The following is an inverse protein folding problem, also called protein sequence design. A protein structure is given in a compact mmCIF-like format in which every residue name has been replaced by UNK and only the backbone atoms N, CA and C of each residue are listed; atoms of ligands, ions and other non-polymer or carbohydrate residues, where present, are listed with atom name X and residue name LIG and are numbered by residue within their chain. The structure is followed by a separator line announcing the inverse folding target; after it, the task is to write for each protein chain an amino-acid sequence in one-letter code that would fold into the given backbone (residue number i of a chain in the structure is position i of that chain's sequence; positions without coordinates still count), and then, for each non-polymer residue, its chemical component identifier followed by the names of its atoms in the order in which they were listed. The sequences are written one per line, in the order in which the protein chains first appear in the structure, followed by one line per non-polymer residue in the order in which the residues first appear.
data_IF_971030240287
#
_entry.id   IF_971030240287
#
_cell.length_a   1.000
_cell.length_b   1.000
_cell.length_c   1.000
_cell.angle_alpha   90.00
_cell.angle_beta   90.00
_cell.angle_gamma   90.00
#
_symmetry.space_group_name_H-M   'P 1'
#
loop_
_entity.id
_entity.type
_entity.pdbx_description
1 polymer ?
#
# COMPACT_ATOMS: atom_id res chain seq x y z
N UNK A 1 -2.81 17.79 1.46
CA UNK A 1 -2.31 17.77 0.28
C UNK A 1 -1.56 18.96 -0.39
N UNK A 2 -2.14 19.43 -1.01
CA UNK A 2 -1.60 21.18 -2.15
C UNK A 2 -0.42 21.80 -1.15
N UNK A 3 -0.42 22.11 0.30
CA UNK A 3 0.49 22.38 1.28
C UNK A 3 1.89 21.35 1.14
N UNK A 4 1.68 20.77 1.27
CA UNK A 4 2.68 19.27 1.74
C UNK A 4 3.65 19.34 0.18
N UNK A 5 2.89 19.29 -1.16
CA UNK A 5 3.26 19.15 -2.62
C UNK A 5 4.53 20.63 -2.64
N UNK A 6 3.64 21.70 -2.53
CA UNK A 6 4.59 23.09 -2.26
C UNK A 6 5.69 22.75 -1.47
N UNK A 7 5.80 22.26 -0.21
CA UNK A 7 7.15 22.06 0.92
C UNK A 7 7.84 20.97 0.33
N UNK A 8 7.59 20.23 -0.87
CA UNK A 8 8.21 19.53 -1.50
C UNK A 8 8.29 17.98 -1.26
N UNK A 9 7.10 17.53 -1.18
CA UNK A 9 6.70 16.52 -1.11
C UNK A 9 6.18 15.69 -2.62
N UNK A 10 7.09 14.79 -2.52
CA UNK A 10 6.62 14.46 -3.77
C UNK A 10 6.00 12.92 -4.45
N UNK A 11 5.25 12.17 -3.19
CA UNK A 11 4.54 11.06 -2.59
C UNK A 11 3.69 11.46 -1.43
N UNK A 12 2.21 11.78 -1.45
CA UNK A 12 1.53 11.60 -0.58
C UNK A 12 0.69 10.42 -0.73
N UNK A 13 0.45 10.27 1.14
CA UNK A 13 -0.10 8.96 1.62
C UNK A 13 -1.36 9.55 2.42
N UNK A 14 -2.81 9.05 1.21
CA UNK A 14 -4.37 9.39 2.13
C UNK A 14 -4.57 8.04 2.54
N UNK A 15 -5.81 8.54 3.54
CA UNK A 15 -6.72 7.34 3.69
C UNK A 15 -7.70 7.39 3.04
N UNK A 16 -8.54 6.33 2.75
CA UNK A 16 -9.55 6.19 1.85
C UNK A 16 -10.83 6.79 2.83
N UNK A 17 -11.76 6.99 2.63
CA UNK A 17 -13.15 7.48 3.17
C UNK A 17 -13.94 5.94 3.42
N UNK A 18 -13.11 5.41 5.12
CA UNK A 18 -13.87 4.22 5.55
C UNK A 18 -14.70 4.52 5.97
N UNK A 19 -15.67 5.20 5.98
CA UNK A 19 -17.39 5.15 6.61
C UNK A 19 -18.06 5.16 5.36
N UNK A 20 -18.04 5.34 4.40
CA UNK A 20 -18.31 5.20 2.72
C UNK A 20 -18.31 3.72 2.46
N UNK A 21 -16.88 3.32 2.55
CA UNK A 21 -16.44 2.01 1.88
C UNK A 21 -17.51 1.21 2.91
N UNK A 22 -17.44 1.24 4.19
CA UNK A 22 -17.87 0.16 5.05
C UNK A 22 -19.51 0.40 4.96
N UNK A 23 -20.39 1.07 5.07
CA UNK A 23 -21.39 1.79 3.89
C UNK A 23 -22.03 1.37 2.79
N UNK A 24 -20.93 1.38 2.17
CA UNK A 24 -21.62 0.18 0.62
C UNK A 24 -21.41 1.23 -0.44
N UNK A 25 -21.52 2.93 0.33
CA UNK A 25 -21.17 4.04 -0.61
C UNK A 25 -19.82 3.92 -1.88
N UNK A 26 -19.62 3.39 -2.67
CA UNK A 26 -18.95 3.38 -3.19
C UNK A 26 -18.89 4.79 -4.46
N UNK A 27 -19.85 5.22 -4.68
CA UNK A 27 -19.72 6.27 -5.45
C UNK A 27 -18.89 7.36 -4.83
N UNK A 28 -19.03 7.49 -3.17
CA UNK A 28 -18.53 8.91 -2.74
C UNK A 28 -16.88 8.41 -2.70
N UNK A 29 -16.49 6.61 -2.18
CA UNK A 29 -15.27 6.18 -2.20
C UNK A 29 -14.74 6.88 -3.86
N UNK A 30 -14.92 6.68 -4.58
CA UNK A 30 -14.37 6.68 -6.03
C UNK A 30 -13.88 8.67 -6.00
N UNK A 31 -15.00 8.87 -6.25
CA UNK A 31 -15.24 10.63 -5.87
C UNK A 31 -14.12 11.46 -5.08
N UNK A 32 -14.41 10.92 -4.05
CA UNK A 32 -13.25 11.26 -3.39
C UNK A 32 -11.75 11.03 -2.77
N UNK A 33 -10.95 9.97 -3.78
CA UNK A 33 -9.72 9.50 -4.13
C UNK A 33 -9.57 10.39 -5.47
N UNK A 34 -10.73 10.28 -6.31
CA UNK A 34 -10.38 10.90 -7.43
C UNK A 34 -9.82 12.78 -7.41
N UNK A 35 -10.80 13.42 -6.78
CA UNK A 35 -10.59 14.79 -6.30
C UNK A 35 -9.48 14.79 -5.59
N UNK A 36 -8.56 13.92 -4.38
CA UNK A 36 -7.66 14.05 -3.85
C UNK A 36 -6.42 13.70 -5.09
N UNK A 37 -6.62 12.74 -6.13
CA UNK A 37 -5.87 12.52 -6.70
C UNK A 37 -5.69 13.66 -7.85
N UNK A 38 -6.69 14.23 -8.27
CA UNK A 38 -6.38 15.50 -9.07
C UNK A 38 -5.81 16.86 -8.60
N UNK A 39 -5.82 16.84 -7.23
CA UNK A 39 -4.98 17.70 -5.94
C UNK A 39 -3.45 17.45 -5.84
N UNK A 40 -3.45 16.00 -6.03
CA UNK A 40 -1.87 15.49 -6.21
C UNK A 40 -1.22 15.76 -7.57
N UNK A 41 -2.16 16.23 -8.59
CA UNK A 41 -1.07 16.08 -10.03
C UNK A 41 -0.20 14.77 -10.58
N UNK A 42 0.84 15.47 -10.91
CA UNK A 42 1.72 14.52 -11.13
C UNK A 42 2.85 13.51 -10.17
N UNK A 43 2.36 14.15 -8.81
CA UNK A 43 2.67 13.33 -7.75
C UNK A 43 2.39 11.85 -7.40
N UNK A 44 3.33 10.78 -6.88
CA UNK A 44 2.60 9.98 -6.48
C UNK A 44 1.53 9.87 -5.48
N UNK A 45 0.10 9.15 -5.76
CA UNK A 45 -1.16 9.12 -4.44
C UNK A 45 -0.63 7.33 -4.09
N UNK A 46 -0.75 7.25 -2.58
CA UNK A 46 -0.53 6.21 -2.23
C UNK A 46 -1.93 6.72 -1.42
N UNK A 47 -2.96 5.63 -1.77
CA UNK A 47 -4.36 5.22 -1.03
C UNK A 47 -4.25 3.89 0.53
N UNK A 48 -4.31 4.61 1.42
CA UNK A 48 -4.34 3.60 2.81
C UNK A 48 -5.72 2.86 2.67
N UNK A 49 -5.39 1.60 3.12
CA UNK A 49 -7.20 0.88 2.88
C UNK A 49 -7.27 0.63 4.04
N UNK A 50 -6.74 0.62 5.74
CA UNK A 50 -7.12 0.23 6.93
C UNK A 50 -7.56 -1.29 6.90
N UNK A 51 -6.61 -2.22 6.09
CA UNK A 51 -7.37 -3.83 6.19
C UNK A 51 -7.70 -4.36 7.13
N UNK A 52 -7.67 -3.96 8.39
CA UNK A 52 -8.05 -3.94 9.49
C UNK A 52 -9.26 -3.86 9.87
N UNK A 53 -9.81 -2.78 9.66
CA UNK A 53 -10.99 -2.13 9.93
C UNK A 53 -11.96 -2.66 8.43
N UNK A 54 -11.42 -2.70 7.35
CA UNK A 54 -12.24 -3.63 6.52
C UNK A 54 -12.91 -4.81 6.65
N UNK A 55 -11.68 -6.03 7.30
CA UNK A 55 -12.12 -7.33 8.26
C UNK A 55 -12.24 -8.33 6.78
N UNK A 56 -12.93 -8.39 5.83
CA UNK A 56 -13.40 -9.59 4.90
C UNK A 56 -12.14 -9.16 3.50
N UNK A 57 -11.95 -10.45 3.26
CA UNK A 57 -11.09 -10.61 1.52
C UNK A 57 -11.91 -9.58 0.27
N UNK A 58 -13.29 -10.11 1.05
CA UNK A 58 -14.33 -9.25 -0.33
C UNK A 58 -14.04 -7.70 0.16
N UNK A 59 -14.24 -7.09 1.00
CA UNK A 59 -13.91 -5.72 1.11
C UNK A 59 -12.38 -5.34 0.85
N UNK A 60 -11.51 -5.83 1.28
CA UNK A 60 -10.23 -5.82 0.88
C UNK A 60 -10.18 -5.66 -0.77
N UNK A 61 -10.56 -6.32 -1.41
CA UNK A 61 -10.46 -6.56 -2.75
C UNK A 61 -11.44 -5.11 -3.13
N UNK A 62 -12.69 -5.71 -3.20
CA UNK A 62 -13.57 -4.51 -3.29
C UNK A 62 -12.21 -2.78 -3.13
N UNK A 63 -11.96 -2.51 -2.01
CA UNK A 63 -11.57 -0.99 -1.62
C UNK A 63 -10.26 -1.31 -2.48
N UNK A 64 -9.29 -1.95 -3.11
CA UNK A 64 -7.73 -2.32 -3.38
C UNK A 64 -8.49 -1.43 -5.16
N UNK A 65 -9.53 -2.21 -5.87
CA UNK A 65 -9.85 -2.10 -6.93
C UNK A 65 -10.75 -0.33 -7.22
N UNK A 66 -11.62 0.08 -6.09
CA UNK A 66 -11.53 1.53 -6.54
C UNK A 66 -10.76 2.69 -6.36
N UNK A 67 -10.04 1.77 -5.31
CA UNK A 67 -8.88 2.84 -5.12
C UNK A 67 -8.11 2.96 -6.22
N UNK A 68 -7.22 1.75 -7.12
CA UNK A 68 -6.88 1.77 -7.84
C UNK A 68 -7.91 2.48 -9.02
N UNK A 69 -8.89 1.98 -9.55
CA UNK A 69 -9.80 2.67 -10.58
C UNK A 69 -9.90 3.99 -10.34
N UNK A 70 -9.69 4.80 -9.04
CA UNK A 70 -9.88 5.95 -8.55
C UNK A 70 -8.53 6.81 -8.89
N UNK A 71 -7.42 6.91 -9.47
CA UNK A 71 -6.40 6.53 -9.93
C UNK A 71 -4.94 6.52 -8.83
N UNK A 72 -5.45 5.73 -7.44
CA UNK A 72 -4.22 5.14 -7.17
C UNK A 72 -3.20 4.65 -7.48
N UNK A 73 -1.95 5.58 -7.48
CA UNK A 73 -0.74 5.12 -8.02
C UNK A 73 0.10 3.88 -6.79
N UNK A 74 0.13 3.89 -5.47
CA UNK A 74 -0.21 2.87 -4.70
C UNK A 74 -1.04 2.62 -4.07
N UNK A 75 -1.61 1.20 -3.43
CA UNK A 75 -2.37 0.80 -2.50
C UNK A 75 -1.23 0.27 -1.29
N UNK A 76 -1.69 0.98 -0.39
CA UNK A 76 -1.50 0.56 1.58
C UNK A 76 -2.15 -0.06 2.10
N UNK A 77 -1.61 -1.02 2.66
CA UNK A 77 -2.21 -2.04 3.78
C UNK A 77 -3.19 -0.59 5.35
N UNK A 78 -1.89 0.07 5.65
CA UNK A 78 -2.52 0.48 6.78
C UNK A 78 -2.17 1.47 7.30
N UNK A 79 -2.36 2.53 8.38
CA UNK A 79 -1.78 3.34 9.26
C UNK A 79 -0.51 2.78 9.65
N UNK A 80 -1.07 2.06 10.33
CA UNK A 80 -0.15 1.12 11.92
C UNK A 80 -0.83 2.07 12.91
N UNK A 81 -1.61 2.89 13.12
CA UNK A 81 -2.39 2.51 14.18
C UNK A 81 -3.71 2.21 14.58
N UNK A 82 -4.17 1.11 13.72
CA UNK A 82 -5.87 0.22 14.26
C UNK A 82 -4.46 -0.93 14.16
N UNK A 83 -5.30 -1.96 14.59
CA UNK A 83 -4.81 -3.48 15.08
C UNK A 83 -6.30 -4.26 14.64
N UNK A 84 -6.06 -5.52 13.42
CA UNK A 84 -4.78 -5.74 12.91
C UNK A 84 -3.95 -4.83 11.89
N UNK A 85 -3.13 -4.45 11.37
CA UNK A 85 -2.33 -3.91 10.67
C UNK A 85 -1.87 -4.65 9.23
N UNK A 86 -0.70 -4.35 8.99
CA UNK A 86 -0.91 -5.36 7.73
C UNK A 86 -0.39 -6.76 7.77
N UNK A 87 -1.28 -8.03 7.86
CA UNK A 87 -1.93 -9.26 7.46
C UNK A 87 -1.23 -10.14 6.25
N UNK A 88 -0.39 -11.10 6.36
CA UNK A 88 0.01 -11.76 4.90
C UNK A 88 -1.45 -12.09 3.92
N UNK A 89 -2.79 -12.44 4.92
CA UNK A 89 -3.80 -12.54 3.90
C UNK A 89 -4.35 -11.10 3.60
N UNK A 90 -4.05 -9.95 3.46
CA UNK A 90 -4.77 -9.12 3.19
C UNK A 90 -3.76 -8.49 2.03
N UNK A 91 -2.67 -9.01 2.30
CA UNK A 91 -1.19 -8.45 1.25
C UNK A 91 -1.57 -9.34 0.19
N UNK A 92 -1.83 -10.59 0.11
CA UNK A 92 -2.04 -11.48 -0.48
C UNK A 92 -3.60 -11.27 -1.74
N UNK A 93 -4.49 -10.65 -0.81
CA UNK A 93 -5.56 -10.00 -1.57
C UNK A 93 -5.31 -9.37 -2.37
N UNK A 94 -4.88 -8.11 -1.83
CA UNK A 94 -4.24 -6.72 -2.33
C UNK A 94 -3.08 -7.34 -3.87
N UNK A 95 -2.59 -8.02 -3.71
CA UNK A 95 -1.50 -8.19 -4.65
C UNK A 95 -2.55 -9.06 -5.60
N UNK A 96 -3.01 -9.67 -5.55
CA UNK A 96 -4.50 -10.24 -6.79
C UNK A 96 -5.65 -9.37 -6.99
N UNK A 97 -5.78 -8.06 -6.05
CA UNK A 97 -6.23 -7.37 -7.38
C UNK A 97 -5.77 -6.44 -7.72
N UNK A 98 -4.42 -5.74 -7.75
CA UNK A 98 -3.40 -5.52 -8.42
C UNK A 98 -2.95 -6.20 -9.99
N UNK A 99 -3.17 -7.58 -9.64
CA UNK A 99 -2.52 -8.34 -10.98
C UNK A 99 -3.71 -8.18 -11.82
N UNK A 100 -5.17 -8.01 -10.88
CA UNK A 100 -6.41 -8.07 -11.56
C UNK A 100 -6.59 -7.16 -12.64
N UNK A 101 -6.25 -6.29 -12.17
CA UNK A 101 -6.28 -4.57 -13.03
C UNK A 101 -5.08 -4.40 -13.70
N UNK A 102 -4.02 -4.92 -13.17
CA UNK A 102 -2.71 -4.90 -14.77
C UNK A 102 -3.22 -5.73 -15.76
N UNK A 103 -3.34 -6.63 -15.14
CA UNK A 103 -4.10 -7.65 -16.45
C UNK A 103 -5.14 -6.98 -16.98
N UNK A 104 -5.88 -6.43 -17.00
CA UNK A 104 -7.38 -5.37 -17.52
C UNK A 104 -6.67 -4.25 -18.41
N UNK A 105 -5.99 -3.45 -17.40
CA UNK A 105 -5.18 -2.31 -17.60
C UNK A 105 -3.52 -2.11 -18.74
N UNK A 106 -3.03 -3.01 -18.07
CA UNK A 106 -1.41 -3.15 -18.52
C UNK A 106 -1.09 -1.38 -17.26
N UNK A 107 -1.74 -0.95 -16.81
CA UNK A 107 -1.05 -0.50 -15.74
C UNK A 107 -0.47 -0.51 -14.25
N UNK A 108 0.56 -0.82 -14.17
CA UNK A 108 1.23 -1.20 -12.78
C UNK A 108 0.95 -0.23 -11.65
N UNK A 109 0.61 -0.72 -10.27
CA UNK A 109 0.16 -0.26 -9.11
C UNK A 109 1.01 -0.58 -8.30
N UNK A 110 1.80 0.30 -7.17
CA UNK A 110 2.84 0.22 -6.07
C UNK A 110 1.66 -0.86 -5.31
N UNK A 111 2.74 -2.02 -4.18
CA UNK A 111 2.54 -2.40 -2.86
C UNK A 111 3.00 -2.10 -1.64
N UNK A 112 2.28 -1.09 -0.69
CA UNK A 112 2.99 -0.88 0.42
C UNK A 112 2.22 -1.17 1.41
N UNK A 113 3.02 -2.79 2.11
CA UNK A 113 2.52 -3.22 3.24
C UNK A 113 3.07 -2.25 4.28
N UNK A 114 2.57 -2.11 5.24
CA UNK A 114 2.99 -1.08 6.32
C UNK A 114 2.14 -1.73 8.14
N UNK A 115 3.27 -1.33 8.56
CA UNK A 115 2.85 -1.59 10.19
C UNK A 115 2.83 -3.10 11.03
N UNK A 116 3.31 -3.25 11.45
CA UNK A 116 3.74 -4.70 12.42
C UNK A 116 5.21 -5.06 11.55
N UNK A 117 5.07 -4.87 10.42
CA UNK A 117 6.81 -5.21 10.02
C UNK A 117 8.25 -5.12 10.98
N UNK A 118 8.15 -6.17 11.63
CA UNK A 118 9.38 -5.93 12.54
C UNK A 118 10.51 -6.98 12.63
N UNK A 119 10.45 -8.01 12.04
CA UNK A 119 11.77 -8.49 11.56
C UNK A 119 11.42 -8.71 10.20
N UNK A 120 13.12 -9.10 10.49
CA UNK A 120 13.59 -9.78 8.75
C UNK A 120 12.33 -10.75 8.27
N UNK A 121 12.11 -12.08 8.72
CA UNK A 121 11.41 -13.03 8.14
C UNK A 121 9.79 -12.09 8.20
N UNK A 122 8.93 -11.08 8.43
CA UNK A 122 8.30 -9.65 8.09
C UNK A 122 8.65 -9.59 6.41
N UNK A 123 9.44 -9.09 6.37
CA UNK A 123 10.25 -8.41 5.16
C UNK A 123 9.74 -9.70 3.98
N UNK A 124 10.08 -11.11 4.29
CA UNK A 124 10.23 -12.17 3.54
C UNK A 124 9.34 -12.26 3.05
N UNK A 125 8.27 -12.47 3.90
CA UNK A 125 6.86 -12.84 3.71
C UNK A 125 6.20 -12.08 2.65
N UNK A 126 6.26 -10.57 3.02
CA UNK A 126 5.77 -9.63 2.08
C UNK A 126 5.96 -9.71 0.58
N UNK A 127 7.47 -9.87 0.81
CA UNK A 127 8.41 -10.00 -0.48
C UNK A 127 8.39 -10.98 -1.32
N UNK A 128 7.89 -12.17 -0.43
CA UNK A 128 7.32 -13.63 -1.46
C UNK A 128 6.15 -13.41 -1.74
N UNK A 129 5.50 -12.74 -0.91
CA UNK A 129 3.65 -12.61 -1.65
C UNK A 129 3.68 -11.98 -2.80
N UNK A 130 4.35 -10.76 -3.30
CA UNK A 130 4.24 -9.71 -4.26
C UNK A 130 5.51 -10.90 -5.71
N UNK A 131 6.74 -11.19 -4.99
CA UNK A 131 6.90 -12.43 -6.03
C UNK A 131 5.81 -13.57 -6.60
N UNK A 132 5.41 -14.01 -5.89
CA UNK A 132 4.57 -15.02 -6.53
C UNK A 132 3.26 -14.61 -7.31
N UNK A 133 2.79 -13.42 -6.21
CA UNK A 133 1.32 -13.25 -7.20
C UNK A 133 1.73 -12.10 -8.30
N UNK A 134 2.44 -11.16 -8.47
CA UNK A 134 2.80 -9.78 -8.74
C UNK A 134 3.77 -10.51 -10.27
N UNK A 135 5.02 -11.19 -9.54
CA UNK A 135 6.26 -11.52 -10.75
C UNK A 135 7.42 -10.49 -10.26
N UNK A 136 8.64 -11.00 -10.79
CA UNK A 136 9.97 -10.14 -10.19
C UNK A 136 9.58 -8.46 -11.14
N UNK A 137 9.15 -8.15 -11.72
CA UNK A 137 8.60 -7.05 -12.35
C UNK A 137 8.43 -5.89 -11.02
N UNK A 138 7.97 -6.24 -9.98
CA UNK A 138 7.16 -5.09 -8.93
C UNK A 138 8.35 -5.44 -8.14
N UNK A 139 9.51 -5.99 -7.96
CA UNK A 139 10.16 -6.38 -6.67
C UNK A 139 11.26 -4.97 -6.77
N UNK A 140 11.01 -3.74 -7.22
CA UNK A 140 11.42 -2.69 -6.96
C UNK A 140 11.18 -1.89 -6.78
N UNK A 141 11.97 -1.04 -5.79
CA UNK A 141 11.75 0.19 -4.90
C UNK A 141 11.04 1.50 -5.75
N UNK A 142 10.37 0.99 -6.83
CA UNK A 142 9.33 1.87 -7.53
C UNK A 142 7.37 1.13 -7.16
N UNK A 143 7.68 0.01 -7.06
CA UNK A 143 7.03 -0.83 -6.59
C UNK A 143 6.71 -1.56 -5.66
N UNK A 144 7.81 -1.69 -4.70
CA UNK A 144 7.66 -2.18 -3.42
C UNK A 144 7.90 -1.78 -2.34
N UNK A 145 7.20 -1.32 -2.03
CA UNK A 145 7.62 -0.72 -0.37
C UNK A 145 7.39 -1.09 0.76
N UNK A 146 8.48 -1.57 1.56
CA UNK A 146 8.10 -1.78 3.06
C UNK A 146 7.84 -0.29 4.04
N UNK A 147 6.37 -0.15 4.91
CA UNK A 147 6.30 0.99 6.05
C UNK A 147 6.73 0.48 7.36
N UNK A 148 8.06 0.61 7.48
CA UNK A 148 7.93 -0.03 8.94
C UNK A 148 9.22 1.24 9.69
N UNK A 149 9.70 1.42 11.03
CA UNK A 149 10.73 2.35 11.44
C UNK A 149 11.55 1.60 11.76
N UNK A 150 12.08 0.13 11.79
CA UNK A 150 13.16 -0.17 12.45
C UNK A 150 14.17 -1.40 11.28
N UNK A 151 13.11 -1.72 10.64
CA UNK A 151 13.14 -2.96 9.70
C UNK A 151 14.63 -2.69 8.91
N UNK A 152 14.56 -1.77 8.23
CA UNK A 152 15.96 -1.09 7.22
C UNK A 152 17.20 -1.42 8.22
N UNK A 153 17.95 -1.25 9.36
CA UNK A 153 18.61 -1.66 10.30
C UNK A 153 18.88 -2.80 10.33
N UNK A 154 17.58 -3.76 10.48
CA UNK A 154 17.42 -5.25 10.49
C UNK A 154 18.30 -5.84 9.15
N UNK A 155 17.55 -5.51 8.18
CA UNK A 155 17.40 -6.16 6.99
C UNK A 155 19.25 -5.59 6.78
N UNK A 156 19.76 -4.54 7.23
CA UNK A 156 21.24 -4.44 6.46
C UNK A 156 22.17 -4.98 7.15
N UNK A 157 21.91 -4.88 8.31
CA UNK A 157 22.62 -5.82 9.81
C UNK A 157 22.51 -7.40 9.21
N UNK A 158 21.67 -7.99 8.59
CA UNK A 158 21.72 -9.33 8.26
C UNK A 158 22.49 -9.77 7.14
N UNK A 159 22.38 -8.60 6.26
CA UNK A 159 23.25 -8.87 4.82
C UNK A 159 24.71 -8.40 4.97
N UNK A 160 24.80 -7.33 5.84
CA UNK A 160 26.21 -7.10 6.14
C UNK A 160 27.33 -8.49 7.34
N UNK A 161 26.02 -8.75 7.97
CA UNK A 161 26.35 -9.22 8.81
C UNK A 161 26.85 -8.79 10.45
N UNK A 162 26.88 -7.30 10.38
CA UNK A 162 27.21 -6.85 11.87
C UNK A 162 25.84 -6.12 12.27
N UNK A 163 25.67 -5.78 13.35
CA UNK A 163 24.79 -4.93 13.97
C UNK A 163 24.91 -3.37 13.18
N UNK A 164 23.87 -2.65 12.16
CA UNK A 164 23.36 -1.38 11.74
C UNK A 164 23.00 -0.49 13.00
N UNK A 165 23.10 0.24 12.93
CA UNK A 165 22.02 1.80 13.71
C UNK A 165 22.04 2.91 12.88
N UNK A 166 21.67 2.79 11.66
CA UNK A 166 21.69 4.11 10.58
C UNK A 166 20.77 5.27 11.07
N UNK A 167 19.62 4.24 12.13
CA UNK A 167 18.21 5.48 11.95
C UNK A 167 17.65 4.98 13.06
#
# INVERSE_FOLDING_TARGET
MTLAIKDGATEIDIVMPLGSMLEGDYETVVDEIQQQKEACGEHDMKVILETGMLQTAKNIKIASLLSMYAGADYIKTSTGKEKPAATPEAAYVMCQAIKEYYDETGIMIGFKPAGGLNTVMDALIYYTIVKEVLGEKWLTNKYLRLGTSRLANLLLSEVIGEEVKFF
#
